data_IF_906735743822
#
_entry.id   IF_906735743822
#
_cell.length_a   1.000
_cell.length_b   1.000
_cell.length_c   1.000
_cell.angle_alpha   90.00
_cell.angle_beta   90.00
_cell.angle_gamma   90.00
#
_symmetry.space_group_name_H-M   'P 1'
#
loop_
_entity.id
_entity.type
_entity.pdbx_description
1 polymer ?
#
# COMPACT_ATOMS: atom_id res chain seq x y z
N UNK A 1 -7.34 -5.11 17.59
CA UNK A 1 -6.10 -4.34 16.97
C UNK A 1 -6.09 -2.99 17.60
N UNK A 2 -4.78 -3.19 18.43
CA UNK A 2 -4.52 -1.85 19.05
C UNK A 2 -3.32 -0.89 18.28
N UNK A 3 -3.41 0.05 18.16
CA UNK A 3 -2.32 1.39 17.54
C UNK A 3 -1.53 1.38 18.94
N UNK A 4 -0.53 0.60 19.11
CA UNK A 4 0.30 0.04 20.13
C UNK A 4 2.11 1.45 19.87
N UNK A 5 1.78 1.91 18.86
CA UNK A 5 2.85 2.94 18.31
C UNK A 5 2.62 4.38 18.85
N UNK A 6 0.91 4.36 18.97
CA UNK A 6 0.66 5.65 19.12
C UNK A 6 0.52 6.54 17.80
N UNK A 7 0.74 6.15 17.02
CA UNK A 7 0.60 7.20 15.47
C UNK A 7 -0.77 7.23 14.77
N UNK A 8 -2.04 7.09 15.92
CA UNK A 8 -3.03 6.98 15.19
C UNK A 8 -3.66 5.90 14.03
N UNK A 9 -3.10 4.95 13.25
CA UNK A 9 -3.20 4.15 12.70
C UNK A 9 -2.93 2.87 13.25
N UNK A 10 -3.69 1.68 13.04
CA UNK A 10 -3.11 0.31 12.69
C UNK A 10 -2.63 0.33 11.86
N UNK A 11 -1.11 0.48 11.85
CA UNK A 11 -0.34 -0.64 11.12
C UNK A 11 0.79 -1.54 11.34
N UNK A 12 2.20 -1.22 10.39
CA UNK A 12 3.00 -2.45 10.80
C UNK A 12 4.22 -2.03 11.80
N UNK A 13 4.26 -0.86 12.20
CA UNK A 13 5.20 -0.27 13.24
C UNK A 13 4.54 -0.83 14.80
N UNK A 14 2.98 -1.20 14.22
CA UNK A 14 2.34 -1.85 15.99
C UNK A 14 3.17 -3.03 16.02
N UNK A 15 3.99 -3.89 16.74
CA UNK A 15 3.83 -5.10 17.43
C UNK A 15 2.88 -6.34 16.73
N UNK A 16 1.40 -5.68 17.39
CA UNK A 16 -0.02 -6.88 16.83
C UNK A 16 0.78 -7.24 14.92
N UNK A 17 1.26 -6.13 14.25
CA UNK A 17 1.45 -6.42 13.07
C UNK A 17 2.69 -7.38 12.27
N UNK A 18 3.60 -7.33 12.85
CA UNK A 18 4.39 -8.59 12.37
C UNK A 18 4.68 -9.84 12.90
N UNK A 19 4.56 -10.76 12.47
CA UNK A 19 5.19 -11.10 11.25
C UNK A 19 4.05 -11.49 10.02
N UNK A 20 3.38 -11.43 9.17
CA UNK A 20 2.65 -12.13 8.00
C UNK A 20 2.11 -13.16 8.41
N UNK A 21 1.15 -13.56 9.34
CA UNK A 21 0.68 -14.44 9.73
C UNK A 21 -1.08 -14.81 9.62
N UNK A 22 -0.80 -15.68 8.88
CA UNK A 22 -2.50 -16.28 9.06
C UNK A 22 -3.14 -16.54 10.40
N UNK A 23 -4.46 -15.64 10.55
CA UNK A 23 -4.92 -15.45 11.73
C UNK A 23 -6.17 -16.18 11.33
N UNK A 24 -6.70 -17.36 12.29
CA UNK A 24 -8.09 -18.16 11.74
C UNK A 24 -7.63 -19.40 10.82
N UNK A 25 -8.60 -20.32 10.90
CA UNK A 25 -8.99 -21.12 9.50
C UNK A 25 -8.10 -22.17 10.14
N UNK A 26 -7.88 -22.86 8.60
CA UNK A 26 -6.91 -24.57 8.86
C UNK A 26 -5.47 -24.11 8.93
N UNK A 27 -5.01 -22.61 8.16
CA UNK A 27 -3.55 -22.15 8.17
C UNK A 27 -2.75 -21.52 9.08
N UNK A 28 -3.94 -21.41 10.49
CA UNK A 28 -3.74 -20.34 11.12
C UNK A 28 -2.08 -20.41 11.77
N UNK A 29 -1.16 -19.41 12.07
CA UNK A 29 -0.14 -19.37 12.32
C UNK A 29 0.96 -19.64 11.29
N UNK A 30 0.41 -20.13 9.98
CA UNK A 30 1.17 -19.87 8.42
C UNK A 30 1.38 -18.44 7.98
N UNK A 31 3.06 -18.15 7.94
CA UNK A 31 3.51 -17.37 6.61
C UNK A 31 2.58 -17.16 5.12
N UNK A 32 1.71 -16.08 5.99
CA UNK A 32 1.36 -15.52 4.71
C UNK A 32 1.83 -14.67 3.43
N UNK A 33 3.24 -14.09 4.09
CA UNK A 33 3.86 -13.07 2.95
C UNK A 33 4.29 -13.19 1.19
N UNK A 34 3.72 -14.49 1.05
CA UNK A 34 4.55 -14.54 -0.47
C UNK A 34 3.17 -14.15 -1.31
N UNK A 35 2.96 -13.12 -2.39
CA UNK A 35 2.68 -12.72 -3.25
C UNK A 35 2.82 -14.28 -4.20
N UNK A 36 1.28 -14.95 -4.29
CA UNK A 36 2.05 -16.28 -5.32
C UNK A 36 1.78 -16.28 -6.16
N UNK A 37 2.20 -17.50 -7.10
CA UNK A 37 2.87 -17.58 -8.41
C UNK A 37 1.66 -18.64 -9.23
N UNK A 38 1.76 -18.67 -10.40
CA UNK A 38 1.12 -19.50 -11.17
C UNK A 38 1.64 -20.70 -11.09
N UNK A 39 3.14 -21.22 -10.38
CA UNK A 39 3.55 -22.88 -9.47
C UNK A 39 3.32 -22.68 -8.20
N UNK A 40 2.79 -22.16 -7.22
CA UNK A 40 2.91 -21.60 -5.89
C UNK A 40 1.03 -21.14 -5.47
N UNK A 41 -0.09 -21.60 -4.88
CA UNK A 41 -0.71 -20.37 -4.72
C UNK A 41 -0.28 -19.54 -3.65
N UNK A 42 -0.73 -18.61 -4.02
CA UNK A 42 -0.18 -17.43 -2.43
C UNK A 42 -0.76 -17.60 -0.97
N UNK A 43 0.24 -17.35 -0.37
CA UNK A 43 -0.18 -18.60 1.44
C UNK A 43 -1.11 -17.45 1.61
N UNK A 44 -0.99 -16.25 1.22
CA UNK A 44 -2.27 -15.07 1.87
C UNK A 44 -3.83 -15.66 1.26
N UNK A 45 -3.60 -16.22 -0.30
CA UNK A 45 -4.86 -16.87 -0.33
C UNK A 45 -5.40 -18.10 -0.23
N UNK A 46 -4.49 -19.19 0.28
CA UNK A 46 -5.20 -20.44 0.77
C UNK A 46 -5.32 -19.93 2.62
N UNK A 47 -4.59 -18.86 2.90
CA UNK A 47 -5.40 -18.17 4.31
C UNK A 47 -6.58 -17.66 3.97
N UNK A 48 -7.13 -17.23 3.32
CA UNK A 48 -8.46 -16.46 3.00
C UNK A 48 -9.26 -17.10 2.49
N UNK A 49 -9.27 -17.84 1.84
CA UNK A 49 -10.31 -19.11 0.93
C UNK A 49 -10.60 -19.97 2.18
N UNK A 50 -9.77 -20.37 3.30
CA UNK A 50 -10.24 -21.27 4.34
C UNK A 50 -10.81 -20.53 5.77
N UNK A 51 -11.20 -19.16 5.45
CA UNK A 51 -11.71 -18.63 6.30
C UNK A 51 -11.01 -17.72 7.39
N UNK A 52 -9.86 -17.76 7.38
CA UNK A 52 -8.33 -16.84 7.85
C UNK A 52 -8.19 -15.96 7.58
N UNK A 53 -7.70 -14.53 8.71
CA UNK A 53 -7.20 -13.42 7.51
C UNK A 53 -5.25 -13.66 7.58
N UNK A 54 -4.63 -12.86 6.69
CA UNK A 54 -3.90 -12.36 6.23
C UNK A 54 -3.13 -10.87 7.41
N UNK A 55 -2.59 -11.56 8.55
CA UNK A 55 -2.61 -9.76 8.51
C UNK A 55 -1.38 -9.36 8.27
N UNK A 56 -1.24 -8.29 7.90
CA UNK A 56 -0.08 -7.52 6.80
C UNK A 56 0.02 -8.25 5.35
N UNK A 57 -1.10 -8.38 4.79
CA UNK A 57 -0.70 -9.14 3.17
C UNK A 57 -0.08 -8.98 2.51
N UNK A 58 0.69 -9.39 2.10
CA UNK A 58 1.77 -8.46 0.71
C UNK A 58 1.14 -8.00 -0.26
N UNK A 59 1.95 -7.07 -0.34
CA UNK A 59 1.57 -5.82 -1.50
C UNK A 59 1.97 -6.09 -2.77
N UNK A 60 2.08 -6.55 -4.10
CA UNK A 60 2.83 -7.37 -5.10
C UNK A 60 2.79 -6.46 -6.34
N UNK A 61 3.48 -6.93 -6.92
CA UNK A 61 3.92 -6.26 -8.02
C UNK A 61 4.67 -4.72 -8.09
N UNK A 62 4.74 -4.25 -7.25
CA UNK A 62 5.31 -3.09 -6.75
C UNK A 62 7.04 -2.13 -6.88
N UNK A 63 6.85 -1.45 -8.30
CA UNK A 63 7.87 -0.69 -9.04
C UNK A 63 7.77 0.47 -7.97
N UNK A 64 7.61 1.12 -6.90
CA UNK A 64 7.53 2.17 -5.99
C UNK A 64 8.53 2.77 -6.42
N UNK A 65 8.68 4.43 -6.68
CA UNK A 65 9.68 5.42 -6.56
C UNK A 65 9.57 6.58 -5.79
N UNK A 66 10.45 7.29 -5.60
CA UNK A 66 10.77 8.16 -4.84
C UNK A 66 11.73 9.40 -5.85
N UNK A 67 10.95 10.52 -6.46
CA UNK A 67 11.95 11.20 -7.26
C UNK A 67 11.93 12.62 -6.45
N UNK A 68 13.12 12.69 -5.99
CA UNK A 68 13.55 14.28 -4.72
C UNK A 68 13.35 15.47 -6.12
N UNK A 69 12.90 16.49 -5.42
CA UNK A 69 12.36 17.71 -6.33
C UNK A 69 13.71 18.19 -6.35
N UNK A 70 14.10 19.08 -7.02
CA UNK A 70 14.98 19.98 -7.33
C UNK A 70 15.44 21.20 -5.85
N UNK A 71 16.60 21.18 -5.40
CA UNK A 71 16.54 22.42 -4.27
C UNK A 71 16.04 23.30 -4.18
N UNK A 72 15.26 23.22 -3.58
CA UNK A 72 14.15 24.54 -3.10
C UNK A 72 12.59 24.60 -3.68
N UNK A 73 12.66 22.92 -4.60
CA UNK A 73 11.49 23.28 -4.94
C UNK A 73 10.38 22.12 -3.82
N UNK A 74 10.80 21.83 -2.19
CA UNK A 74 9.45 21.89 -1.50
C UNK A 74 8.78 20.52 -2.02
N UNK A 75 8.99 19.88 -3.00
CA UNK A 75 8.20 18.61 -3.59
C UNK A 75 9.03 17.76 -3.92
N UNK A 76 8.89 16.64 -3.51
CA UNK A 76 9.26 15.14 -3.92
C UNK A 76 7.74 14.46 -4.80
N UNK A 77 7.97 13.74 -5.78
CA UNK A 77 6.94 12.98 -6.36
C UNK A 77 7.41 11.21 -6.34
N UNK A 78 6.33 10.53 -5.21
CA UNK A 78 6.04 9.40 -4.99
C UNK A 78 5.65 8.96 -6.69
N UNK A 79 5.41 7.55 -6.82
CA UNK A 79 4.78 6.66 -7.63
C UNK A 79 4.43 5.61 -7.00
N UNK A 80 3.82 4.87 -7.65
CA UNK A 80 3.70 3.75 -6.74
C UNK A 80 2.47 2.54 -8.10
N UNK A 81 2.40 1.72 -7.69
CA UNK A 81 1.76 0.24 -8.89
C UNK A 81 1.73 -0.85 -7.74
N UNK A 82 0.88 -1.15 -7.11
CA UNK A 82 0.84 -2.22 -6.58
C UNK A 82 -0.39 -3.22 -6.60
N UNK A 83 -0.43 -4.52 -5.99
CA UNK A 83 -1.35 -5.31 -6.59
C UNK A 83 -1.93 -5.31 -4.61
N UNK A 84 -3.09 -5.51 -4.21
CA UNK A 84 -3.39 -5.99 -2.82
C UNK A 84 -4.40 -7.17 -3.33
N UNK A 85 -4.44 -7.83 -2.40
CA UNK A 85 -5.84 -9.10 -2.50
C UNK A 85 -6.07 -8.87 -0.91
N UNK A 86 -7.64 -9.05 -0.94
CA UNK A 86 -8.28 -8.74 0.50
C UNK A 86 -9.25 -9.78 0.77
N UNK A 87 -9.40 -10.50 1.69
CA UNK A 87 -10.45 -11.37 2.32
C UNK A 87 -11.88 -11.17 1.96
N UNK A 88 -11.93 -9.64 2.06
CA UNK A 88 -13.30 -9.24 1.77
C UNK A 88 -13.50 -8.44 0.88
N UNK A 89 -14.29 -8.36 -0.20
CA UNK A 89 -14.93 -6.58 -0.95
C UNK A 89 -15.08 -5.62 0.30
N UNK A 90 -14.23 -4.92 0.07
CA UNK A 90 -13.81 -3.49 0.50
C UNK A 90 -14.86 -2.03 -0.84
N UNK A 91 -15.54 -1.96 0.30
CA UNK A 91 -16.12 -0.81 -0.57
C UNK A 91 -15.04 0.44 -0.58
N UNK A 92 -14.51 0.71 -1.52
CA UNK A 92 -13.66 1.43 -2.01
C UNK A 92 -13.95 3.22 -1.97
N UNK A 93 -15.42 3.39 -2.34
CA UNK A 93 -16.23 4.48 -2.44
C UNK A 93 -16.37 5.49 -1.13
N UNK A 94 -16.57 4.07 -0.01
CA UNK A 94 -17.28 4.67 1.35
C UNK A 94 -16.44 4.49 2.43
N UNK A 95 -15.12 4.28 2.38
CA UNK A 95 -13.80 4.65 3.01
C UNK A 95 -12.53 5.18 2.43
N UNK A 96 -11.44 5.64 3.62
CA UNK A 96 -10.45 6.38 3.28
C UNK A 96 -9.51 5.17 2.51
N UNK A 97 -9.18 6.05 1.39
CA UNK A 97 -8.02 5.29 0.46
C UNK A 97 -6.88 5.48 0.49
N UNK A 98 -5.77 5.17 1.17
CA UNK A 98 -4.54 5.78 1.82
C UNK A 98 -3.00 4.54 1.32
N UNK A 99 -1.93 5.48 1.24
CA UNK A 99 -0.96 4.65 0.99
C UNK A 99 0.44 5.54 2.29
N UNK A 100 1.16 4.77 2.95
CA UNK A 100 1.67 5.23 3.84
C UNK A 100 3.59 4.40 3.35
N UNK A 101 4.39 5.69 3.60
CA UNK A 101 5.68 5.10 2.94
C UNK A 101 6.55 5.45 4.68
N UNK A 102 7.08 4.52 4.85
CA UNK A 102 7.63 4.60 6.79
C UNK A 102 9.13 4.06 6.63
N UNK A 103 10.39 4.39 7.13
CA UNK A 103 11.23 3.64 7.62
C UNK A 103 12.02 3.69 8.95
N UNK A 104 13.01 3.16 9.29
CA UNK A 104 13.26 2.84 10.62
C UNK A 104 13.18 4.41 11.44
N UNK A 105 12.96 5.13 10.94
CA UNK A 105 12.88 6.64 11.15
C UNK A 105 11.86 7.51 11.64
N UNK A 106 10.41 6.26 11.33
CA UNK A 106 8.98 6.37 11.40
C UNK A 106 8.58 6.78 9.90
N UNK A 107 7.44 7.66 9.83
CA UNK A 107 6.50 7.94 8.54
C UNK A 107 7.46 8.91 7.77
N UNK A 108 7.68 8.38 6.78
CA UNK A 108 8.44 9.37 5.55
C UNK A 108 7.28 10.36 5.19
N UNK A 109 5.81 9.72 4.75
CA UNK A 109 5.01 10.30 3.58
C UNK A 109 3.81 9.72 4.19
N UNK A 110 2.80 10.29 3.85
CA UNK A 110 1.44 10.06 3.56
C UNK A 110 0.67 10.56 2.62
N UNK A 111 -0.40 9.66 1.65
CA UNK A 111 -0.91 10.37 0.93
C UNK A 111 -2.10 9.60 1.12
N UNK A 112 -3.73 10.39 1.38
CA UNK A 112 -4.98 9.83 1.37
C UNK A 112 -6.35 10.62 0.75
N UNK A 113 -7.06 9.35 -0.09
CA UNK A 113 -8.13 9.92 -0.34
C UNK A 113 -9.13 9.73 0.94
N UNK A 114 -10.10 11.04 0.90
CA UNK A 114 -11.19 10.73 1.85
C UNK A 114 -12.58 10.08 1.10
N UNK A 115 -13.41 9.66 1.69
CA UNK A 115 -14.73 8.85 1.05
C UNK A 115 -15.47 9.53 0.61
N UNK A 116 -15.98 9.49 -0.49
CA UNK A 116 -16.16 9.62 -2.01
C UNK A 116 -15.49 10.55 -3.06
N UNK A 117 -14.01 10.99 -2.60
CA UNK A 117 -13.52 11.56 -3.20
C UNK A 117 -13.08 10.58 -4.88
N UNK A 118 -13.24 9.45 -4.68
CA UNK A 118 -12.91 8.85 -5.94
C UNK A 118 -14.47 8.88 -6.76
N UNK A 119 -13.66 8.56 -8.39
CA UNK A 119 -15.00 8.78 -9.13
C UNK A 119 -15.17 7.54 -9.89
N UNK A 120 -16.31 6.72 -9.58
CA UNK A 120 -16.10 5.18 -10.63
C UNK A 120 -16.55 5.21 -11.72
N UNK A 121 -15.95 4.42 -12.41
CA UNK A 121 -16.05 4.35 -14.39
C UNK A 121 -17.32 3.54 -14.49
N UNK A 122 -18.53 3.61 -15.69
CA UNK A 122 -19.55 3.21 -15.74
C UNK A 122 -19.20 1.50 -15.73
N UNK A 123 -17.68 0.46 -16.14
CA UNK A 123 -17.96 -0.92 -15.62
C UNK A 123 -17.70 -1.24 -14.38
N UNK A 124 -17.94 -0.22 -13.35
CA UNK A 124 -18.11 -0.51 -12.21
C UNK A 124 -16.86 -1.21 -11.07
N UNK A 125 -15.78 -1.50 -12.39
CA UNK A 125 -14.50 -2.48 -11.32
C UNK A 125 -13.05 -1.60 -11.82
N UNK A 126 -13.67 -0.22 -12.05
CA UNK A 126 -12.61 1.20 -12.19
C UNK A 126 -12.87 2.03 -11.52
N UNK A 127 -11.96 2.75 -10.14
CA UNK A 127 -11.98 4.08 -9.71
C UNK A 127 -11.24 5.15 -9.72
N UNK A 128 -10.87 6.30 -10.04
CA UNK A 128 -10.16 7.45 -10.72
C UNK A 128 -10.08 8.49 -9.64
N UNK A 129 -9.18 8.89 -9.22
CA UNK A 129 -8.76 10.65 -8.95
C UNK A 129 -8.19 11.05 -9.82
N UNK A 130 -8.24 12.42 -9.83
CA UNK A 130 -7.17 13.36 -10.48
C UNK A 130 -7.38 15.18 -9.92
N UNK A 131 -6.19 15.38 -9.56
CA UNK A 131 -5.93 16.62 -9.11
C UNK A 131 -4.80 17.49 -9.79
N UNK A 132 -4.62 18.31 -10.13
CA UNK A 132 -3.87 18.96 -10.99
C UNK A 132 -2.87 19.55 -10.27
N UNK A 133 -3.80 20.18 -9.60
CA UNK A 133 -3.04 21.44 -8.29
C UNK A 133 -1.86 20.55 -6.77
N UNK A 134 -1.80 19.46 -7.30
CA UNK A 134 -0.71 18.53 -6.42
C UNK A 134 0.78 18.75 -6.59
N UNK A 135 0.66 19.57 -8.06
CA UNK A 135 1.75 19.82 -8.41
C UNK A 135 2.54 20.59 -8.26
N UNK A 136 2.02 21.52 -7.55
CA UNK A 136 2.15 22.59 -7.04
C UNK A 136 1.95 22.54 -5.29
N UNK A 137 0.68 22.16 -5.03
CA UNK A 137 0.61 22.45 -3.38
C UNK A 137 1.11 21.12 -2.51
N UNK A 138 1.32 20.27 -3.28
CA UNK A 138 1.09 18.83 -2.68
C UNK A 138 0.17 18.05 -2.80
N UNK A 139 0.37 16.84 -2.56
CA UNK A 139 -1.17 16.09 -2.20
C UNK A 139 -1.14 14.94 -3.06
N UNK A 140 -2.08 14.35 -3.64
CA UNK A 140 -2.16 12.92 -4.14
C UNK A 140 -2.48 14.25 -6.13
N UNK A 141 -2.00 13.96 -6.98
CA UNK A 141 -2.03 14.31 -8.08
C UNK A 141 -3.37 13.03 -8.98
N UNK A 142 -3.01 11.91 -8.99
CA UNK A 142 -3.60 11.22 -9.57
C UNK A 142 -3.84 9.63 -8.68
N UNK A 143 -4.86 8.96 -8.88
CA UNK A 143 -5.46 7.45 -8.51
C UNK A 143 -5.89 6.99 -9.28
N UNK A 144 -5.73 5.15 -9.62
CA UNK A 144 -6.66 4.61 -10.82
C UNK A 144 -6.59 3.34 -9.33
N UNK A 145 -7.56 2.89 -9.04
CA UNK A 145 -7.73 1.51 -8.78
C UNK A 145 -8.86 0.40 -9.70
N UNK A 146 -8.20 -0.72 -9.44
CA UNK A 146 -9.09 -1.35 -10.74
C UNK A 146 -9.21 -2.76 -9.61
N UNK A 147 -10.58 -3.38 -9.66
CA UNK A 147 -10.94 -3.99 -8.72
C UNK A 147 -11.57 -5.63 -9.70
N UNK A 148 -10.66 -6.49 -9.58
CA UNK A 148 -10.98 -7.73 -10.12
C UNK A 148 -10.67 -8.84 -9.39
N UNK A 149 -11.07 -10.49 -10.23
CA UNK A 149 -11.20 -11.73 -9.22
C UNK A 149 -12.45 -11.61 -8.35
N UNK A 150 -13.83 -10.87 -8.79
CA UNK A 150 -14.89 -10.85 -7.90
C UNK A 150 -14.83 -9.88 -6.95
N UNK A 151 -14.05 -9.40 -6.87
CA UNK A 151 -13.88 -8.33 -5.94
C UNK A 151 -12.85 -8.48 -4.31
N UNK A 152 -11.60 -9.55 -4.85
CA UNK A 152 -11.12 -10.28 -4.43
C UNK A 152 -9.60 -9.31 -3.95
N UNK A 153 -9.08 -8.52 -5.70
CA UNK A 153 -8.05 -8.38 -6.06
C UNK A 153 -8.29 -6.71 -6.63
N UNK A 154 -7.11 -5.81 -5.98
CA UNK A 154 -7.06 -4.50 -5.95
C UNK A 154 -6.18 -3.67 -6.39
N UNK A 155 -5.52 -3.57 -7.77
CA UNK A 155 -4.66 -3.02 -8.50
C UNK A 155 -4.62 -1.69 -8.15
N UNK A 156 -3.80 -0.97 -7.76
CA UNK A 156 -3.73 0.64 -8.10
C UNK A 156 -2.42 0.76 -8.80
N UNK A 157 -2.97 2.32 -8.72
CA UNK A 157 -1.70 3.29 -9.67
C UNK A 157 -2.08 4.43 -8.74
N UNK A 158 -1.05 5.07 -8.09
CA UNK A 158 -0.59 6.27 -7.58
C UNK A 158 0.59 7.55 -8.05
N UNK A 159 0.24 8.37 -7.84
CA UNK A 159 1.40 9.66 -8.23
C UNK A 159 0.75 10.73 -7.42
N UNK A 160 1.78 11.53 -6.54
CA UNK A 160 1.38 12.11 -5.07
C UNK A 160 2.82 12.52 -5.19
N UNK A 161 2.59 13.98 -4.45
CA UNK A 161 4.11 14.91 -4.44
C UNK A 161 3.64 15.51 -2.48
N UNK A 162 5.09 15.67 -2.45
CA UNK A 162 5.06 15.96 -1.14
C UNK A 162 6.73 16.09 -0.38
N UNK A 163 6.84 16.31 0.85
CA UNK A 163 8.31 16.03 1.29
C UNK A 163 8.28 14.80 1.53
N UNK A 164 9.58 14.07 1.40
CA UNK A 164 10.15 12.93 1.09
C UNK A 164 11.67 13.03 1.96
N UNK A 165 11.81 14.13 2.40
CA UNK A 165 13.60 14.60 2.40
C UNK A 165 13.72 13.57 3.53
N UNK A 166 12.64 12.37 4.32
CA UNK A 166 12.98 11.79 5.66
C UNK A 166 13.29 10.18 5.11
N UNK A 167 13.22 10.36 3.57
CA UNK A 167 13.68 8.52 2.59
C UNK A 167 15.01 8.53 3.14
N UNK A 168 15.84 8.68 3.94
CA UNK A 168 17.46 8.53 4.36
C UNK A 168 17.78 6.91 4.44
N UNK A 169 16.91 6.18 4.61
CA UNK A 169 17.32 4.94 4.79
C UNK A 169 16.77 4.31 3.88
N UNK A 170 17.67 3.20 3.37
CA UNK A 170 17.27 1.94 2.26
C UNK A 170 16.48 1.15 2.57
N UNK A 171 16.11 0.17 3.89
CA UNK A 171 14.88 0.21 4.17
C UNK A 171 14.19 0.52 3.75
N UNK A 172 12.19 0.26 3.36
CA UNK A 172 11.82 0.98 3.22
C UNK A 172 10.23 0.19 3.30
N UNK A 173 9.13 0.39 3.64
CA UNK A 173 7.86 0.02 3.67
C UNK A 173 7.06 0.55 3.31
N UNK A 174 6.23 0.46 2.37
CA UNK A 174 5.12 1.20 1.43
C UNK A 174 3.85 0.01 2.24
N UNK A 175 2.82 0.52 2.87
CA UNK A 175 1.32 0.05 3.22
C UNK A 175 0.64 0.73 2.19
N UNK A 176 -0.72 0.09 2.18
CA UNK A 176 -1.80 0.57 1.40
C UNK A 176 -2.93 0.22 2.06
N UNK A 177 -3.88 1.45 2.40
CA UNK A 177 -4.73 0.94 3.45
C UNK A 177 -5.96 1.18 2.48
N UNK A 178 -7.05 0.35 2.25
CA UNK A 178 -8.28 0.17 1.48
C UNK A 178 -9.34 0.21 2.28
N UNK A 179 -10.46 1.56 1.88
CA UNK A 179 -11.68 1.44 2.70
C UNK A 179 -12.00 1.22 4.47
N UNK A 180 -11.11 1.52 5.01
CA UNK A 180 -10.61 1.65 6.41
C UNK A 180 -10.45 0.06 6.68
N UNK A 181 -10.31 -1.14 6.23
CA UNK A 181 -9.98 -2.33 6.75
C UNK A 181 -8.75 -2.55 7.37
N UNK A 182 -9.26 -3.26 8.49
CA UNK A 182 -8.47 -3.73 9.39
C UNK A 182 -6.92 -3.91 9.62
N UNK A 183 -6.44 -4.30 8.04
CA UNK A 183 -5.17 -4.70 7.79
C UNK A 183 -4.97 -3.68 6.15
N UNK A 184 -3.54 -3.30 6.61
CA UNK A 184 -3.17 -2.78 5.08
C UNK A 184 -2.45 -3.88 4.61
N UNK A 185 -2.22 -3.96 3.22
CA UNK A 185 -1.66 -4.57 2.54
C UNK A 185 0.15 -3.97 2.72
N UNK A 186 1.38 -4.24 2.92
CA UNK A 186 2.56 -3.78 2.77
C UNK A 186 3.63 -4.80 2.11
N UNK A 187 4.57 -3.69 1.79
CA UNK A 187 5.70 -4.12 1.14
C UNK A 187 6.85 -3.89 1.37
N UNK A 188 7.88 -4.50 2.02
CA UNK A 188 8.65 -3.67 2.19
C UNK A 188 9.81 -4.50 1.89
N UNK A 189 10.90 -3.92 1.62
CA UNK A 189 12.58 -4.12 1.04
C UNK A 189 13.66 -3.14 1.16
N UNK A 190 14.96 -3.75 0.48
CA UNK A 190 15.71 -2.57 0.76
C UNK A 190 15.60 -1.87 -1.04
N UNK A 191 15.47 -0.85 -1.04
CA UNK A 191 15.16 0.52 -1.98
C UNK A 191 16.87 0.69 -2.63
N UNK A 192 16.92 0.68 -3.92
CA UNK A 192 17.98 0.97 -4.41
C UNK A 192 18.06 2.48 -4.73
N UNK A 193 18.97 3.47 -4.40
CA UNK A 193 19.52 4.44 -4.32
C UNK A 193 19.48 5.03 -5.35
N UNK A 194 19.35 5.84 -6.41
CA UNK A 194 19.74 6.72 -7.64
C UNK A 194 19.96 7.72 -7.36
N UNK A 195 20.15 8.42 -8.85
CA UNK A 195 20.92 9.81 -8.69
C UNK A 195 19.74 11.15 -8.20
N UNK A 196 18.51 10.67 -8.93
CA UNK A 196 17.41 11.48 -8.48
C UNK A 196 16.32 11.36 -7.31
N UNK A 197 16.85 9.87 -6.66
CA UNK A 197 15.64 9.52 -5.15
C UNK A 197 15.68 8.35 -5.43
N UNK A 198 14.90 7.29 -4.76
CA UNK A 198 14.85 6.17 -4.54
C UNK A 198 14.14 4.95 -5.53
N UNK A 199 14.01 3.65 -5.74
CA UNK A 199 13.60 2.86 -6.90
C UNK A 199 13.50 1.54 -5.75
N UNK A 200 12.19 0.84 -5.81
CA UNK A 200 11.79 -0.15 -5.32
C UNK A 200 11.99 -1.27 -6.40
N UNK A 201 12.91 -2.48 -6.41
CA UNK A 201 12.95 -3.40 -7.18
C UNK A 201 11.85 -4.57 -6.69
N UNK A 202 10.88 -4.48 -7.37
CA UNK A 202 10.08 -5.35 -7.56
C UNK A 202 10.10 -7.00 -7.63
N UNK A 203 11.21 -7.27 -6.85
CA UNK A 203 11.52 -8.39 -6.98
C UNK A 203 12.10 -9.17 -5.41
N UNK A 204 10.95 -9.41 -4.69
CA UNK A 204 11.04 -10.47 -3.29
C UNK A 204 12.30 -11.37 -3.46
N UNK A 205 13.59 -11.34 -2.50
CA UNK A 205 14.61 -12.71 -2.50
C UNK A 205 13.67 -13.82 -2.28
#
# INVERSE_FOLDING_TARGET
MIDNDCNGLIDCADPACQPPVCSGGPHNGEDCSTCGSAKRPPSARACTHTGGTCQCGPLCKDPTTIKFGPPGAGLDQFKSHGRASLPISADVMGGEVAWLLTNTNGMIYRAALPPGALTPYPSGDRFTYKNPDAKIHGGIYKVLIKISGFGESYGYRIEAYGDMSRATDALMSLQFYIANQPTPTIHTELWKRTAAGWVAHGFSL
#
